data_IF_715114187901
#
_entry.id   IF_715114187901
#
_cell.length_a   1.000
_cell.length_b   1.000
_cell.length_c   1.000
_cell.angle_alpha   90.00
_cell.angle_beta   90.00
_cell.angle_gamma   90.00
#
_symmetry.space_group_name_H-M   'P 1'
#
loop_
_entity.id
_entity.type
_entity.pdbx_description
1 polymer ?
#
# COMPACT_ATOMS: atom_id res chain seq x y z
N UNK A 1 1.56 -8.21 -24.15
CA UNK A 1 0.88 -9.26 -23.49
C UNK A 1 -0.95 -8.93 -23.28
N UNK A 2 -1.46 -9.87 -22.65
CA UNK A 2 -2.88 -9.98 -22.91
C UNK A 2 -3.06 -9.84 -21.32
N UNK A 3 -4.41 -10.31 -20.08
CA UNK A 3 -4.47 -10.13 -19.09
C UNK A 3 -4.31 -11.24 -18.55
N UNK A 4 -4.20 -12.73 -19.02
CA UNK A 4 -3.76 -13.35 -18.44
C UNK A 4 -2.56 -13.77 -18.68
N UNK A 5 -2.22 -13.46 -19.72
CA UNK A 5 -0.34 -13.52 -19.88
C UNK A 5 0.17 -12.90 -18.64
N UNK A 6 -0.36 -11.55 -18.38
CA UNK A 6 0.09 -10.63 -17.01
C UNK A 6 0.11 -11.74 -16.37
N UNK A 7 -1.33 -11.90 -15.45
CA UNK A 7 -1.63 -12.58 -14.58
C UNK A 7 -0.43 -13.98 -14.00
N UNK A 8 -0.18 -14.59 -15.03
CA UNK A 8 0.32 -15.52 -15.22
C UNK A 8 1.89 -15.05 -14.76
N UNK A 9 2.47 -14.21 -15.72
CA UNK A 9 3.49 -14.07 -15.33
C UNK A 9 3.75 -13.54 -13.74
N UNK A 10 2.61 -12.62 -13.41
CA UNK A 10 2.38 -12.04 -12.12
C UNK A 10 2.91 -12.93 -11.30
N UNK A 11 2.81 -14.11 -10.92
CA UNK A 11 2.68 -15.42 -10.01
C UNK A 11 3.86 -15.02 -9.33
N UNK A 12 4.11 -15.06 -7.91
CA UNK A 12 5.57 -15.30 -7.09
C UNK A 12 5.53 -13.97 -6.30
N UNK A 13 6.75 -13.52 -6.04
CA UNK A 13 6.91 -12.77 -4.82
C UNK A 13 8.18 -11.72 -5.10
N UNK A 14 7.53 -10.57 -5.23
CA UNK A 14 8.16 -8.88 -5.33
C UNK A 14 8.12 -8.07 -4.57
N UNK A 15 9.62 -7.47 -4.55
CA UNK A 15 10.02 -6.90 -3.50
C UNK A 15 10.73 -5.37 -4.51
N UNK A 16 10.06 -4.46 -3.06
CA UNK A 16 11.28 -2.75 -3.82
C UNK A 16 12.62 -2.96 -3.59
N UNK A 17 13.19 -2.36 -4.43
CA UNK A 17 14.82 -1.92 -4.83
C UNK A 17 15.11 -0.99 -3.92
N UNK A 18 14.26 -0.37 -3.50
CA UNK A 18 14.67 0.85 -2.86
C UNK A 18 13.24 1.37 -2.12
N UNK A 19 13.76 2.41 -0.72
CA UNK A 19 12.97 2.95 -0.33
C UNK A 19 11.78 4.32 -1.36
N UNK A 20 10.59 3.71 -1.06
CA UNK A 20 9.88 4.70 -2.25
C UNK A 20 9.71 6.05 -1.85
N UNK A 21 9.21 6.87 -2.16
CA UNK A 21 8.62 8.24 -1.26
C UNK A 21 7.11 8.57 -2.07
N UNK A 22 6.19 8.77 -0.95
CA UNK A 22 5.00 9.16 -1.27
C UNK A 22 4.43 10.40 -0.73
N UNK A 23 4.08 11.50 -1.06
CA UNK A 23 3.33 12.84 -0.75
C UNK A 23 1.96 12.51 0.63
N UNK A 24 2.26 12.51 1.26
CA UNK A 24 0.61 12.74 2.44
C UNK A 24 -0.09 13.37 2.29
N UNK A 25 -1.84 12.71 2.30
CA UNK A 25 -2.58 13.32 2.15
C UNK A 25 -2.84 14.58 3.47
N UNK A 26 -2.16 14.43 4.37
CA UNK A 26 -1.13 15.68 5.34
C UNK A 26 -0.38 16.62 5.73
N UNK A 27 -1.29 17.87 5.57
CA UNK A 27 -0.24 18.87 5.16
C UNK A 27 0.74 19.05 6.89
N UNK A 28 1.89 19.81 6.15
CA UNK A 28 2.23 20.59 7.51
C UNK A 28 1.72 21.50 7.29
N UNK A 29 1.85 22.57 8.80
CA UNK A 29 0.98 23.89 9.31
C UNK A 29 0.94 24.66 8.11
N UNK A 30 2.17 24.81 7.80
CA UNK A 30 2.04 25.81 6.67
C UNK A 30 1.88 25.09 5.32
N UNK A 31 0.78 24.33 4.82
CA UNK A 31 0.33 23.73 4.29
C UNK A 31 1.46 22.36 3.14
N UNK A 32 2.87 22.64 3.48
CA UNK A 32 3.68 21.79 2.82
C UNK A 32 3.36 20.22 2.79
N UNK A 33 3.60 20.20 1.64
CA UNK A 33 3.08 18.07 1.99
C UNK A 33 4.49 17.88 2.65
N UNK A 34 4.04 16.79 3.37
CA UNK A 34 5.26 15.68 3.94
C UNK A 34 5.31 14.37 3.33
N UNK A 35 6.58 14.41 3.46
CA UNK A 35 6.80 13.25 2.44
C UNK A 35 6.51 11.90 3.43
N UNK A 36 5.96 10.66 2.73
CA UNK A 36 6.14 9.46 3.81
C UNK A 36 6.85 8.56 2.99
N UNK A 37 7.75 7.47 3.35
CA UNK A 37 8.87 6.91 3.20
C UNK A 37 8.22 5.51 3.23
N UNK A 38 8.62 4.59 2.13
CA UNK A 38 8.15 2.67 2.66
C UNK A 38 9.06 1.71 1.60
N UNK A 39 8.76 0.51 2.17
CA UNK A 39 9.38 -0.56 1.41
C UNK A 39 7.99 -1.20 0.78
N UNK A 40 7.89 -2.13 0.09
CA UNK A 40 7.34 -3.04 -0.29
C UNK A 40 7.36 -4.60 -0.24
N UNK A 41 7.12 -5.45 0.17
CA UNK A 41 6.97 -6.67 -0.37
C UNK A 41 5.72 -7.56 -0.67
N UNK A 42 5.53 -7.82 -1.68
CA UNK A 42 4.21 -8.29 -2.41
C UNK A 42 4.28 -9.54 -3.17
N UNK A 43 3.46 -10.56 -2.34
CA UNK A 43 2.94 -11.90 -3.25
C UNK A 43 1.47 -11.53 -4.12
N UNK A 44 1.87 -12.20 -5.56
CA UNK A 44 0.73 -12.29 -6.37
C UNK A 44 0.07 -13.90 -5.95
N UNK A 45 -0.44 -14.28 -5.84
CA UNK A 45 -1.12 -15.68 -5.33
C UNK A 45 -2.11 -16.35 -6.89
N UNK A 46 -2.24 -17.76 -6.83
CA UNK A 46 -3.46 -17.93 -7.74
C UNK A 46 -4.55 -17.74 -7.47
N UNK A 47 -5.49 -17.54 -8.65
CA UNK A 47 -7.21 -16.31 -8.01
C UNK A 47 -7.47 -15.13 -7.51
N UNK A 48 -6.09 -14.31 -8.20
CA UNK A 48 -6.11 -12.96 -8.10
C UNK A 48 -6.12 -12.63 -6.61
N UNK A 49 -5.42 -13.75 -5.90
CA UNK A 49 -4.93 -13.30 -4.40
C UNK A 49 -3.71 -12.55 -4.12
N UNK A 50 -3.62 -12.08 -3.37
CA UNK A 50 -1.96 -11.21 -2.68
C UNK A 50 -2.19 -10.70 -1.04
N UNK A 51 -0.86 -10.63 -1.03
CA UNK A 51 -0.04 -10.87 -0.21
C UNK A 51 0.80 -9.51 -0.10
N UNK A 52 0.46 -8.49 0.98
CA UNK A 52 1.61 -7.23 0.55
C UNK A 52 1.69 -7.10 2.37
N UNK A 53 3.20 -6.85 2.23
CA UNK A 53 3.76 -6.49 3.41
C UNK A 53 4.45 -4.69 3.09
N UNK A 54 3.94 -3.95 3.76
CA UNK A 54 4.51 -2.32 3.96
C UNK A 54 5.13 -2.09 5.25
N UNK A 55 6.24 -1.73 4.65
CA UNK A 55 7.38 -1.40 5.63
C UNK A 55 7.70 0.30 5.52
N UNK A 56 7.14 1.23 6.31
CA UNK A 56 6.76 2.76 6.96
C UNK A 56 8.05 3.40 7.14
N UNK A 57 8.67 4.13 6.88
CA UNK A 57 10.22 4.57 7.30
C UNK A 57 10.02 6.00 7.33
N UNK A 58 10.77 6.55 8.75
CA UNK A 58 10.86 8.14 8.94
C UNK A 58 11.56 8.44 8.22
N UNK A 59 12.64 8.30 7.42
CA UNK A 59 13.92 8.82 6.95
C UNK A 59 13.99 7.98 4.96
N UNK A 60 14.52 9.12 4.34
CA UNK A 60 14.45 8.55 3.14
C UNK A 60 15.49 7.28 2.83
N UNK A 61 16.16 7.11 3.31
CA UNK A 61 16.90 5.89 2.97
C UNK A 61 16.60 4.54 4.24
N UNK A 62 15.43 4.78 4.18
CA UNK A 62 15.02 3.53 5.14
C UNK A 62 15.57 2.64 6.58
N UNK A 63 16.19 4.00 7.17
CA UNK A 63 17.14 3.37 8.20
C UNK A 63 16.11 3.30 9.11
N UNK A 64 15.39 3.74 9.51
CA UNK A 64 14.27 3.93 11.02
C UNK A 64 12.88 3.62 10.53
N UNK A 65 12.86 2.26 10.74
CA UNK A 65 11.32 1.52 10.67
C UNK A 65 10.22 2.20 11.67
N UNK A 66 9.00 2.71 10.94
CA UNK A 66 8.29 2.90 12.02
C UNK A 66 6.88 1.90 11.89
N UNK A 67 6.48 1.57 11.08
CA UNK A 67 4.98 0.71 10.90
C UNK A 67 5.69 -0.57 10.06
N UNK A 68 5.15 -1.65 10.51
CA UNK A 68 4.72 -3.22 9.31
C UNK A 68 3.32 -3.03 9.53
N UNK A 69 3.02 -2.84 8.28
CA UNK A 69 1.33 -3.08 7.57
C UNK A 69 1.16 -4.69 7.13
N UNK A 70 0.71 -5.19 7.40
CA UNK A 70 -0.11 -6.34 6.66
C UNK A 70 -1.30 -6.37 5.71
N UNK A 71 -1.04 -6.66 4.39
CA UNK A 71 -2.94 -6.37 3.56
C UNK A 71 -2.72 -7.75 3.02
N UNK A 72 -3.97 -8.51 3.21
CA UNK A 72 -4.17 -9.18 2.33
C UNK A 72 -5.81 -9.21 1.89
N UNK A 73 -5.81 -9.89 0.15
CA UNK A 73 -7.10 -9.85 -0.38
C UNK A 73 -7.13 -10.37 -1.51
N UNK A 74 -7.75 -9.97 -2.53
CA UNK A 74 -8.12 -10.15 -4.02
C UNK A 74 -8.00 -9.03 -4.71
N UNK A 75 -7.22 -8.79 -5.96
CA UNK A 75 -7.21 -8.05 -7.12
C UNK A 75 -8.05 -8.12 -7.63
N UNK A 76 -9.12 -7.25 -8.42
CA UNK A 76 -10.21 -6.83 -9.18
C UNK A 76 -9.53 -6.30 -10.37
N UNK A 77 -9.25 -6.74 -11.73
CA UNK A 77 -8.72 -6.39 -12.83
C UNK A 77 -9.92 -5.72 -13.71
N UNK A 78 -9.93 -4.59 -14.23
CA UNK A 78 -10.64 -3.55 -14.63
C UNK A 78 -10.06 -3.50 -16.20
N UNK A 79 -9.71 -3.98 -16.51
CA UNK A 79 -9.18 -3.40 -18.33
C UNK A 79 -8.00 -2.40 -18.01
N UNK A 80 -7.96 -2.08 -19.34
CA UNK A 80 -6.15 -1.33 -19.76
C UNK A 80 -6.28 -0.32 -18.99
N UNK A 81 -4.83 0.28 -18.84
CA UNK A 81 -4.94 1.44 -18.22
C UNK A 81 -4.21 2.64 -19.33
N UNK A 82 -4.81 3.61 -19.33
CA UNK A 82 -3.96 4.57 -20.44
C UNK A 82 -2.54 4.78 -20.34
N UNK A 83 -1.90 4.77 -18.87
CA UNK A 83 -0.19 5.17 -19.09
C UNK A 83 0.61 4.76 -19.38
N UNK A 84 0.80 3.31 -19.83
CA UNK A 84 1.77 2.81 -20.70
C UNK A 84 0.95 1.32 -21.54
N UNK A 85 1.00 0.86 -23.18
CA UNK A 85 0.67 -0.01 -23.71
C UNK A 85 0.58 -1.33 -23.00
N UNK A 86 -0.38 -1.97 -22.26
CA UNK A 86 -0.20 -3.12 -21.80
C UNK A 86 -0.45 -3.13 -19.76
N UNK A 87 -0.64 -1.91 -19.46
CA UNK A 87 -0.94 -1.34 -18.11
C UNK A 87 -2.55 -1.91 -17.73
N UNK A 88 -2.58 -2.66 -16.60
CA UNK A 88 -3.95 -2.87 -16.37
C UNK A 88 -4.07 -1.82 -15.44
N UNK A 89 -5.78 -1.60 -15.04
CA UNK A 89 -6.39 -0.97 -13.98
C UNK A 89 -7.10 -2.33 -13.03
N UNK A 90 -6.25 -2.32 -12.11
CA UNK A 90 -7.06 -2.98 -11.04
C UNK A 90 -7.24 -2.25 -9.19
N UNK A 91 -8.10 -3.09 -8.90
CA UNK A 91 -8.84 -2.53 -7.78
C UNK A 91 -8.19 -3.71 -7.21
N UNK A 92 -7.05 -3.14 -5.84
CA UNK A 92 -6.98 -4.17 -4.96
C UNK A 92 -7.18 -3.83 -3.65
N UNK A 93 -8.56 -4.85 -3.05
CA UNK A 93 -9.03 -4.99 -2.46
C UNK A 93 -8.89 -5.81 -0.98
N UNK A 94 -8.67 -5.11 -0.04
CA UNK A 94 -8.48 -6.18 0.96
C UNK A 94 -9.90 -6.52 2.03
N UNK A 95 -9.94 -8.09 1.27
CA UNK A 95 -10.87 -8.48 1.70
C UNK A 95 -10.86 -9.62 2.96
N UNK A 96 -9.62 -9.81 3.07
CA UNK A 96 -9.11 -10.93 4.07
C UNK A 96 -8.44 -10.74 5.47
N UNK A 97 -7.39 -10.10 4.98
CA UNK A 97 -6.88 -8.88 6.53
C UNK A 97 -5.82 -7.66 5.81
N UNK A 98 -5.99 -6.99 6.85
CA UNK A 98 -5.41 -5.87 7.39
C UNK A 98 -4.59 -5.97 9.07
N UNK A 99 -3.21 -5.58 9.12
CA UNK A 99 -2.75 -5.68 10.58
C UNK A 99 -2.12 -4.54 10.23
N UNK A 100 -1.05 -4.21 11.56
CA UNK A 100 -0.27 -3.09 12.08
C UNK A 100 0.50 -3.49 12.72
N UNK A 101 1.17 -3.32 12.79
CA UNK A 101 3.00 -3.65 13.83
C UNK A 101 3.51 -2.22 14.28
N UNK A 102 3.28 -1.74 15.34
CA UNK A 102 4.51 -0.67 15.46
C UNK A 102 5.81 -1.27 15.68
N UNK A 103 6.89 -0.69 15.12
CA UNK A 103 8.11 -1.20 15.03
C UNK A 103 9.11 -0.10 16.04
N UNK A 104 8.57 1.44 16.81
CA UNK A 104 9.57 2.06 17.52
C UNK A 104 7.93 2.99 18.65
N UNK A 105 8.43 3.16 19.75
CA UNK A 105 7.84 3.56 20.90
C UNK A 105 7.31 4.82 20.36
N UNK A 106 7.51 5.78 19.53
CA UNK A 106 7.00 7.12 18.93
C UNK A 106 5.66 6.81 17.89
N UNK A 107 5.57 5.35 17.52
CA UNK A 107 4.66 5.20 16.99
C UNK A 107 3.34 4.53 17.48
N UNK A 108 3.66 3.54 18.41
CA UNK A 108 2.69 3.08 19.41
C UNK A 108 2.05 3.96 20.75
N UNK A 109 3.09 5.27 21.07
CA UNK A 109 2.68 6.18 21.79
C UNK A 109 1.42 7.05 20.74
N UNK A 110 2.10 7.43 19.58
CA UNK A 110 0.73 8.21 18.81
C UNK A 110 -0.40 7.32 18.59
N UNK A 111 -0.45 5.96 18.05
CA UNK A 111 -1.51 4.97 17.81
C UNK A 111 -2.47 5.02 19.58
N UNK A 112 -1.54 4.90 20.61
CA UNK A 112 -2.74 4.48 21.71
C UNK A 112 -3.19 6.26 22.05
N UNK A 113 -2.99 6.86 21.45
CA UNK A 113 -3.80 8.72 21.62
C UNK A 113 -4.94 8.59 20.90
N UNK A 114 -4.51 8.23 19.29
CA UNK A 114 -5.59 8.48 18.02
C UNK A 114 -6.40 6.91 17.92
N UNK A 115 -6.13 5.59 17.98
CA UNK A 115 -6.44 4.55 17.65
C UNK A 115 -6.32 3.36 18.67
N UNK A 116 -7.43 4.08 20.20
CA UNK A 116 -6.51 3.25 21.36
C UNK A 116 -8.37 2.52 21.24
N UNK A 117 -9.62 3.15 20.51
CA UNK A 117 -10.79 2.32 20.89
C UNK A 117 -11.21 1.38 20.08
N UNK A 118 -11.65 -0.06 20.44
CA UNK A 118 -11.50 -1.22 19.83
C UNK A 118 -10.44 -1.84 19.37
N UNK A 119 -8.92 -1.53 20.54
CA UNK A 119 -8.10 -1.80 19.99
C UNK A 119 -7.14 -2.46 21.76
N UNK A 120 -6.13 -3.41 21.73
CA UNK A 120 -5.38 -3.95 22.84
C UNK A 120 -4.59 -2.24 22.90
N UNK A 121 -3.99 -1.88 24.13
CA UNK A 121 -2.96 -1.12 23.97
C UNK A 121 -1.77 -1.72 22.99
N UNK A 122 -1.42 -0.22 22.40
CA UNK A 122 -0.49 -0.48 21.13
C UNK A 122 0.95 -0.59 21.86
N UNK A 123 1.84 -1.71 21.82
CA UNK A 123 3.14 -1.71 21.68
C UNK A 123 3.76 -2.32 21.14
N UNK A 124 5.51 -1.78 21.00
CA UNK A 124 6.00 -2.10 20.04
C UNK A 124 6.48 -3.45 19.66
N UNK A 125 6.61 -3.95 18.12
CA UNK A 125 6.71 -4.99 17.95
C UNK A 125 5.19 -6.19 17.86
N UNK A 126 3.84 -5.40 18.70
CA UNK A 126 2.74 -6.34 18.35
C UNK A 126 2.03 -6.05 17.71
N UNK A 127 1.55 -7.11 16.90
CA UNK A 127 0.75 -7.22 15.80
C UNK A 127 -1.12 -6.89 16.42
N UNK A 128 -1.57 -6.14 15.89
CA UNK A 128 -2.94 -6.06 15.75
C UNK A 128 -3.95 -6.15 14.79
N UNK A 129 -4.82 -6.62 14.43
CA UNK A 129 -5.84 -6.44 13.24
C UNK A 129 -6.58 -5.18 13.45
N UNK A 130 -6.56 -4.98 12.11
CA UNK A 130 -7.02 -3.22 12.35
C UNK A 130 -8.87 -3.79 10.69
N UNK A 131 -8.64 -5.11 10.35
CA UNK A 131 -9.38 -5.68 9.64
C UNK A 131 -11.16 -5.41 9.92
N UNK A 132 -11.91 -4.35 9.30
CA UNK A 132 -13.07 -4.11 9.24
C UNK A 132 -13.38 -3.17 10.17
N UNK A 133 -12.38 -2.10 11.02
CA UNK A 133 -12.33 -1.72 11.80
C UNK A 133 -12.57 -0.28 11.67
N UNK A 134 -12.44 1.09 11.93
CA UNK A 134 -12.13 2.38 11.98
C UNK A 134 -11.25 2.52 12.40
N UNK A 135 -9.68 2.86 11.57
CA UNK A 135 -8.50 3.04 12.00
C UNK A 135 -8.27 4.75 10.85
N UNK A 136 -8.31 5.94 12.09
CA UNK A 136 -7.90 6.99 11.56
C UNK A 136 -7.07 7.48 10.23
N UNK A 137 -5.62 6.50 11.34
CA UNK A 137 -3.87 6.58 10.90
C UNK A 137 -3.91 6.37 9.27
N UNK A 138 -4.66 5.27 9.08
CA UNK A 138 -5.11 4.89 7.63
C UNK A 138 -5.84 5.39 6.53
N UNK A 139 -7.03 6.10 7.56
CA UNK A 139 -7.92 5.94 7.32
C UNK A 139 -9.38 5.32 6.76
N UNK A 140 -9.06 4.34 7.46
CA UNK A 140 -10.06 2.91 7.17
C UNK A 140 -11.24 2.99 8.17
N UNK A 141 -12.16 2.95 7.73
CA UNK A 141 -13.65 3.37 8.08
C UNK A 141 -14.44 2.21 8.75
N UNK A 142 -15.00 1.66 9.70
CA UNK A 142 -15.63 0.58 9.86
C UNK A 142 -16.64 -0.30 9.30
N UNK A 143 -16.78 -1.37 8.65
CA UNK A 143 -17.18 -1.78 7.98
C UNK A 143 -17.26 -2.18 6.47
N UNK A 144 -16.30 -1.18 6.23
CA UNK A 144 -15.85 -1.04 4.56
C UNK A 144 -14.30 -1.81 4.66
N UNK A 145 -13.84 -2.49 3.19
CA UNK A 145 -12.88 -3.02 3.35
C UNK A 145 -11.79 -2.12 2.70
N UNK A 146 -11.01 -1.31 2.82
CA UNK A 146 -9.96 -1.14 2.28
C UNK A 146 -9.32 -1.30 0.61
N UNK A 147 -9.51 -0.29 -0.38
CA UNK A 147 -9.62 -0.87 -1.26
C UNK A 147 -8.82 0.38 -2.04
N UNK A 148 -7.74 0.28 -2.97
CA UNK A 148 -7.13 1.13 -3.96
C UNK A 148 -7.50 0.90 -5.46
N UNK A 149 -8.19 2.49 -6.12
CA UNK A 149 -7.93 2.01 -7.54
C UNK A 149 -6.81 2.37 -8.09
N UNK A 150 -5.73 0.98 -8.69
CA UNK A 150 -4.46 1.33 -8.59
C UNK A 150 -4.22 0.47 -10.30
N UNK A 151 -2.63 0.31 -10.58
CA UNK A 151 -2.57 -0.19 -12.22
C UNK A 151 -1.63 -1.20 -11.22
N UNK A 152 -1.48 -1.99 -12.71
CA UNK A 152 -0.29 -3.26 -12.84
C UNK A 152 0.34 -3.09 -14.13
N UNK A 153 1.82 -3.27 -14.16
CA UNK A 153 2.50 -3.04 -15.35
C UNK A 153 3.54 -4.05 -15.70
N UNK A 154 3.58 -4.82 -15.93
CA UNK A 154 4.84 -5.47 -15.99
C UNK A 154 5.74 -4.84 -17.28
N UNK A 155 6.97 -4.76 -17.29
CA UNK A 155 8.06 -4.68 -18.06
C UNK A 155 9.46 -4.66 -18.02
N UNK A 156 9.96 -5.54 -18.46
CA UNK A 156 11.90 -5.77 -18.07
C UNK A 156 11.85 -6.78 -16.82
N UNK A 157 10.79 -7.57 -16.93
CA UNK A 157 10.63 -8.28 -15.11
C UNK A 157 10.78 -7.63 -13.84
N UNK A 158 10.42 -6.11 -14.16
CA UNK A 158 9.95 -5.58 -13.39
C UNK A 158 8.48 -5.54 -13.18
N UNK A 159 7.74 -4.85 -11.85
CA UNK A 159 6.18 -4.37 -11.34
C UNK A 159 6.12 -3.12 -11.25
N UNK A 160 5.86 -2.87 -11.52
CA UNK A 160 5.42 -1.33 -11.86
C UNK A 160 3.62 -1.14 -11.25
N UNK A 161 3.37 -0.23 -9.90
CA UNK A 161 2.22 -0.06 -9.30
C UNK A 161 2.04 1.51 -9.66
N UNK A 162 1.03 2.45 -9.91
CA UNK A 162 0.75 3.78 -9.26
C UNK A 162 1.87 4.53 -8.38
N UNK A 163 2.63 5.71 -8.91
CA UNK A 163 2.65 6.69 -8.02
C UNK A 163 1.63 7.50 -7.26
N UNK A 164 1.99 7.56 -6.14
CA UNK A 164 0.71 8.61 -5.65
C UNK A 164 0.82 10.15 -5.79
N UNK A 165 -0.85 10.40 -6.12
CA UNK A 165 -1.24 11.59 -6.73
C UNK A 165 0.04 13.14 -5.85
N UNK A 166 0.66 14.18 -6.57
CA UNK A 166 1.79 14.64 -6.25
C UNK A 166 1.08 15.61 -5.13
N UNK A 167 -0.66 15.49 -5.50
CA UNK A 167 -1.15 16.11 -4.23
C UNK A 167 -1.32 15.77 -2.41
N UNK A 168 -0.38 14.30 -2.71
CA UNK A 168 -0.90 13.56 -1.44
C UNK A 168 -2.85 12.54 -1.19
N UNK A 169 -3.11 13.00 -2.80
CA UNK A 169 -4.42 12.29 -2.84
C UNK A 169 -4.21 10.87 -2.93
N UNK A 170 -4.89 9.68 -2.39
CA UNK A 170 -5.01 8.28 -2.71
C UNK A 170 -5.90 8.25 -3.78
N UNK A 171 -5.80 6.84 -4.01
CA UNK A 171 -6.40 6.04 -4.57
C UNK A 171 -7.83 5.46 -4.50
N UNK A 172 -8.69 6.45 -3.98
CA UNK A 172 -9.77 6.02 -3.09
C UNK A 172 -10.76 6.30 -4.56
N UNK A 173 -10.95 6.48 -5.52
CA UNK A 173 -12.06 6.45 -6.94
C UNK A 173 -11.02 6.58 -7.91
N UNK A 174 -11.81 5.97 -8.99
CA UNK A 174 -11.71 5.93 -9.98
C UNK A 174 -10.84 6.86 -10.72
N UNK A 175 -11.53 8.39 -10.47
CA UNK A 175 -10.72 9.55 -11.11
C UNK A 175 -9.58 9.57 -10.48
N UNK A 176 -9.34 9.09 -9.17
CA UNK A 176 -7.79 9.11 -8.70
C UNK A 176 -6.78 8.66 -9.09
N UNK A 177 -6.76 7.69 -9.90
CA UNK A 177 -5.90 6.25 -10.45
C UNK A 177 -4.97 6.96 -10.77
N UNK A 178 -3.89 6.33 -10.17
CA UNK A 178 -2.32 7.32 -10.64
C UNK A 178 -2.36 7.43 -12.54
N UNK A 179 -2.06 8.72 -12.07
CA UNK A 179 -1.09 8.90 -13.74
C UNK A 179 0.12 8.76 -13.68
N UNK A 180 1.09 8.09 -12.80
CA UNK A 180 2.73 8.40 -12.77
C UNK A 180 2.98 6.69 -12.47
N UNK A 181 4.23 6.45 -12.92
CA UNK A 181 4.62 5.12 -12.23
C UNK A 181 5.59 5.16 -11.22
N UNK A 182 5.53 4.10 -9.79
CA UNK A 182 6.33 4.23 -8.73
C UNK A 182 7.31 3.36 -9.29
N UNK A 183 8.36 3.58 -8.34
CA UNK A 183 9.84 2.66 -8.43
C UNK A 183 9.31 1.11 -8.48
N UNK A 184 9.68 0.38 -9.33
CA UNK A 184 9.30 -1.16 -9.68
C UNK A 184 10.05 -1.94 -8.31
N UNK A 185 8.74 -3.06 -8.12
CA UNK A 185 9.33 -4.10 -7.53
C UNK A 185 9.96 -5.41 -8.57
N UNK A 186 10.85 -6.27 -7.96
CA UNK A 186 11.90 -6.99 -8.94
C UNK A 186 11.62 -8.20 -8.09
N UNK A 187 11.54 -9.79 -9.14
CA UNK A 187 11.91 -10.38 -8.23
C UNK A 187 12.65 -10.89 -7.19
N UNK A 188 12.18 -11.76 -6.07
CA UNK A 188 12.66 -12.39 -4.74
C UNK A 188 13.51 -13.67 -5.62
#
# INVERSE_FOLDING_TARGET
>A
MNVEQIKQALVGEWASIAPEIRPSAAKNPDGTLKPFYLQRDFSYLPGDGFVLTIVNFADPYGKVPLTRILIKGHMQWRGEHPIALGAQKVDFVADDAYEVTPLVQGFSDVLNKVASNGYATWEVGKTQSVFGKAFAPFGLAEGKNFMEYDLVYLADNMLFWGARNVDGRGFDSEENRPTNLQIPLVRK
#
